data_IF_730477534531
#
_entry.id   IF_730477534531
#
_cell.length_a   1.000
_cell.length_b   1.000
_cell.length_c   1.000
_cell.angle_alpha   90.00
_cell.angle_beta   90.00
_cell.angle_gamma   90.00
#
_symmetry.space_group_name_H-M   'P 1'
#
loop_
_entity.id
_entity.type
_entity.pdbx_description
1 polymer ?
#
# COMPACT_ATOMS: atom_id res chain seq x y z
N UNK A 1 -16.49 44.04 13.66
CA UNK A 1 -16.67 42.36 13.81
C UNK A 1 -17.41 42.17 12.45
N UNK A 2 -16.46 41.74 11.43
CA UNK A 2 -16.59 41.06 10.32
C UNK A 2 -17.37 39.64 10.29
N UNK A 3 -18.51 39.04 9.98
CA UNK A 3 -19.06 38.00 10.06
C UNK A 3 -18.09 36.82 9.13
N UNK A 4 -17.13 36.07 9.91
CA UNK A 4 -16.34 35.02 9.01
C UNK A 4 -17.34 33.54 8.90
N UNK A 5 -18.35 33.84 8.00
CA UNK A 5 -19.37 32.55 7.98
C UNK A 5 -19.36 32.05 6.74
N UNK A 6 -19.33 32.93 5.76
CA UNK A 6 -18.92 32.72 3.84
C UNK A 6 -17.89 31.82 3.89
N UNK A 7 -16.32 32.09 3.92
CA UNK A 7 -15.34 31.47 3.77
C UNK A 7 -14.94 30.04 4.39
N UNK A 8 -15.50 29.76 5.52
CA UNK A 8 -15.12 28.33 6.44
C UNK A 8 -16.13 27.32 5.71
N UNK A 9 -17.84 27.70 5.44
CA UNK A 9 -18.32 26.60 4.45
C UNK A 9 -17.87 26.40 2.88
N UNK A 10 -17.38 27.18 2.14
CA UNK A 10 -16.82 26.75 1.22
C UNK A 10 -15.57 26.46 1.29
N UNK A 11 -14.87 26.35 2.55
CA UNK A 11 -13.19 25.72 2.58
C UNK A 11 -13.83 24.49 3.16
N UNK A 12 -14.85 24.39 3.33
CA UNK A 12 -15.44 22.90 4.38
C UNK A 12 -15.88 21.70 3.04
N UNK A 13 -16.58 22.86 1.95
CA UNK A 13 -17.14 22.03 0.64
C UNK A 13 -15.94 22.06 -0.40
N UNK A 14 -14.70 22.44 -0.39
CA UNK A 14 -13.96 22.26 -1.02
C UNK A 14 -12.98 21.33 -0.95
N UNK A 15 -12.77 21.01 0.92
CA UNK A 15 -12.26 19.89 1.34
C UNK A 15 -12.95 18.40 1.06
N UNK A 16 -14.50 18.60 1.13
CA UNK A 16 -15.09 17.16 1.05
C UNK A 16 -15.58 16.93 -0.56
N UNK A 17 -15.46 17.69 -1.18
CA UNK A 17 -15.18 17.88 -2.68
C UNK A 17 -14.15 17.20 -3.26
N UNK A 18 -13.16 17.85 -2.38
CA UNK A 18 -11.59 16.96 -2.89
C UNK A 18 -11.78 15.24 -1.94
N UNK A 19 -12.05 15.31 -1.09
CA UNK A 19 -12.34 13.50 -0.61
C UNK A 19 -13.33 12.64 -1.68
N UNK A 20 -14.15 13.27 -2.00
CA UNK A 20 -15.04 13.11 -2.80
C UNK A 20 -14.60 12.03 -4.55
N UNK A 21 -13.58 13.23 -4.22
CA UNK A 21 -12.75 13.07 -6.24
C UNK A 21 -11.85 11.97 -5.75
N UNK A 22 -11.43 12.20 -4.70
CA UNK A 22 -10.05 11.33 -4.51
C UNK A 22 -10.37 9.75 -4.51
N UNK A 23 -12.06 9.49 -3.86
CA UNK A 23 -12.11 8.43 -3.80
C UNK A 23 -13.39 7.27 -5.07
N UNK A 24 -13.80 8.77 -5.75
CA UNK A 24 -14.47 8.66 -6.85
C UNK A 24 -13.38 8.14 -8.22
N UNK A 25 -12.22 8.71 -7.77
CA UNK A 25 -11.14 7.90 -8.88
C UNK A 25 -10.47 6.82 -8.71
N UNK A 26 -10.45 6.73 -6.92
CA UNK A 26 -9.71 5.50 -6.81
C UNK A 26 -10.88 4.49 -7.25
N UNK A 27 -12.49 4.47 -6.78
CA UNK A 27 -12.99 3.56 -7.23
C UNK A 27 -13.58 3.36 -8.73
N UNK A 28 -13.43 4.78 -9.45
CA UNK A 28 -13.32 4.71 -10.99
C UNK A 28 -12.82 3.55 -11.99
N UNK A 29 -11.40 3.85 -11.61
CA UNK A 29 -10.17 3.64 -12.00
C UNK A 29 -10.27 2.19 -11.44
N UNK A 30 -10.50 2.00 -10.69
CA UNK A 30 -10.67 0.27 -9.99
C UNK A 30 -11.88 -0.77 -11.37
N UNK A 31 -12.68 -0.03 -11.22
CA UNK A 31 -13.91 -0.61 -11.84
C UNK A 31 -14.03 -0.57 -13.00
N UNK A 32 -14.16 0.70 -13.74
CA UNK A 32 -13.84 0.53 -15.10
C UNK A 32 -12.82 0.65 -16.34
N UNK A 33 -11.60 0.60 -15.79
CA UNK A 33 -10.33 0.76 -16.46
C UNK A 33 -9.48 -0.27 -16.49
N UNK A 34 -9.71 -0.90 -15.11
CA UNK A 34 -8.66 -1.91 -15.37
C UNK A 34 -9.93 -3.48 -15.82
N UNK A 35 -9.84 -3.41 -17.58
CA UNK A 35 -10.31 -4.72 -18.12
C UNK A 35 -9.49 -5.93 -17.77
N UNK A 36 -10.11 -7.08 -17.80
CA UNK A 36 -9.67 -8.07 -17.93
C UNK A 36 -8.41 -8.82 -16.90
N UNK A 37 -8.01 -8.33 -15.98
CA UNK A 37 -7.77 -9.03 -14.95
C UNK A 37 -7.56 -9.08 -13.37
N UNK A 38 -9.05 -10.46 -12.88
CA UNK A 38 -10.19 -10.01 -11.69
C UNK A 38 -9.33 -10.25 -10.74
N UNK A 39 -10.08 -9.69 -9.82
CA UNK A 39 -9.73 -9.82 -8.62
C UNK A 39 -9.80 -11.43 -7.99
N UNK A 40 -9.36 -12.05 -8.23
CA UNK A 40 -8.17 -13.17 -7.76
C UNK A 40 -7.45 -13.30 -6.49
N UNK A 41 -7.69 -14.32 -5.67
CA UNK A 41 -7.21 -14.65 -4.78
C UNK A 41 -5.83 -15.10 -5.10
N UNK A 42 -4.79 -14.64 -4.97
CA UNK A 42 -3.14 -15.05 -5.10
C UNK A 42 -2.98 -15.78 -4.16
N UNK A 43 -1.45 -16.37 -3.67
CA UNK A 43 -1.30 -16.58 -2.72
C UNK A 43 0.16 -16.25 -2.58
N UNK A 44 0.77 -15.75 -4.04
CA UNK A 44 1.93 -15.72 -4.07
C UNK A 44 2.16 -13.85 -3.85
N UNK A 45 2.34 -13.87 -2.68
CA UNK A 45 2.82 -12.37 -2.17
C UNK A 45 4.17 -12.32 -1.53
N UNK A 46 5.44 -12.34 -2.13
CA UNK A 46 7.04 -13.15 -2.64
C UNK A 46 7.53 -11.88 -1.09
N UNK A 47 7.31 -10.72 -1.28
CA UNK A 47 7.47 -9.63 -0.20
C UNK A 47 6.55 -9.79 1.01
N UNK A 48 5.35 -10.50 1.01
CA UNK A 48 4.85 -10.21 2.10
C UNK A 48 4.52 -11.42 2.38
N UNK A 49 4.92 -11.83 3.50
CA UNK A 49 5.06 -13.38 3.67
C UNK A 49 3.91 -13.17 4.92
N UNK A 50 2.77 -14.16 4.78
CA UNK A 50 1.60 -14.35 5.47
C UNK A 50 0.97 -15.50 5.11
N UNK A 51 1.01 -15.99 6.37
CA UNK A 51 -0.09 -17.75 6.54
C UNK A 51 -1.00 -18.10 5.49
N UNK A 52 -1.36 -18.62 4.48
CA UNK A 52 -2.33 -18.94 3.71
C UNK A 52 -3.65 -18.72 4.50
N UNK A 53 -4.18 -19.46 5.66
CA UNK A 53 -5.28 -18.82 5.87
C UNK A 53 -5.60 -17.50 5.99
N UNK A 54 -4.56 -16.71 6.88
CA UNK A 54 -4.13 -15.21 7.56
C UNK A 54 -4.79 -14.55 5.45
N UNK A 55 -3.84 -15.14 4.94
CA UNK A 55 -4.23 -14.38 3.59
C UNK A 55 -5.65 -14.35 3.41
N UNK A 56 -6.25 -15.56 2.87
CA UNK A 56 -7.77 -16.01 2.75
C UNK A 56 -8.70 -15.46 3.75
N UNK A 57 -8.79 -15.17 5.07
CA UNK A 57 -9.11 -14.75 5.62
C UNK A 57 -9.08 -12.83 5.70
N UNK A 58 -8.14 -12.44 4.89
CA UNK A 58 -7.98 -10.79 4.64
C UNK A 58 -8.40 -10.82 3.56
N UNK A 59 -8.46 -11.55 2.70
CA UNK A 59 -9.26 -11.45 1.21
C UNK A 59 -10.98 -11.76 1.30
N UNK A 60 -11.45 -12.36 2.31
CA UNK A 60 -12.79 -12.29 2.97
C UNK A 60 -13.36 -11.79 3.28
N UNK A 61 -12.43 -10.95 4.36
CA UNK A 61 -13.07 -9.92 5.91
C UNK A 61 -13.18 -8.43 5.03
N UNK A 62 -11.79 -8.43 4.87
CA UNK A 62 -10.81 -7.30 4.11
C UNK A 62 -10.65 -7.16 2.92
N UNK A 63 -11.18 -7.43 1.72
CA UNK A 63 -10.30 -7.34 0.61
C UNK A 63 -9.83 -6.10 0.16
N UNK A 64 -10.30 -4.84 0.74
CA UNK A 64 -9.48 -3.54 0.39
C UNK A 64 -8.49 -3.53 0.95
N UNK A 65 -7.88 -4.22 2.53
CA UNK A 65 -7.04 -4.38 2.88
C UNK A 65 -5.76 -5.50 1.79
N UNK A 66 -6.55 -6.19 1.84
CA UNK A 66 -5.70 -7.95 0.89
C UNK A 66 -5.50 -6.81 -0.58
N UNK A 67 -6.20 -6.49 -1.61
CA UNK A 67 -5.93 -5.88 -2.46
C UNK A 67 -4.63 -4.68 -2.12
N UNK A 68 -4.68 -4.02 -1.28
CA UNK A 68 -3.51 -2.77 -0.85
C UNK A 68 -2.29 -3.79 -0.43
N UNK A 69 -2.36 -5.42 -0.21
CA UNK A 69 -0.73 -5.89 0.02
C UNK A 69 -0.56 -6.27 -1.05
N UNK A 70 -1.38 -6.90 -2.37
CA UNK A 70 -0.97 -7.08 -3.39
C UNK A 70 -0.51 -6.27 -4.04
N UNK A 71 -1.35 -4.70 -3.88
CA UNK A 71 -0.32 -3.83 -4.73
C UNK A 71 1.32 -3.22 -4.25
N UNK A 72 0.69 -3.19 -3.03
CA UNK A 72 2.75 -3.06 -1.81
C UNK A 72 3.09 -4.16 -2.23
N UNK A 73 2.99 -5.20 -2.85
CA UNK A 73 3.74 -6.43 -3.15
C UNK A 73 4.50 -6.12 -4.75
N UNK A 74 3.65 -5.73 -5.53
CA UNK A 74 4.07 -4.91 -6.46
C UNK A 74 4.84 -4.30 -7.16
N UNK A 75 4.88 -3.05 -5.77
CA UNK A 75 6.03 -1.61 -5.46
C UNK A 75 7.30 -2.68 -5.13
N UNK A 76 6.95 -3.24 -3.77
CA UNK A 76 8.33 -3.97 -3.98
C UNK A 76 9.27 -5.23 -4.51
N UNK A 77 8.50 -5.20 -5.56
CA UNK A 77 8.90 -5.68 -7.05
C UNK A 77 9.58 -5.23 -7.49
N UNK A 78 8.97 -3.94 -8.39
CA UNK A 78 9.77 -2.58 -9.06
C UNK A 78 10.98 -1.84 -7.98
N UNK A 79 11.06 -1.84 -6.63
CA UNK A 79 12.32 -1.45 -6.48
C UNK A 79 13.15 -2.51 -6.37
N UNK A 80 12.89 -3.68 -5.78
CA UNK A 80 14.27 -4.79 -6.22
C UNK A 80 14.64 -4.98 -7.71
N UNK A 81 13.96 -4.85 -8.26
CA UNK A 81 14.44 -5.04 -10.19
C UNK A 81 15.13 -3.88 -10.48
N UNK A 82 14.71 -2.34 -9.72
CA UNK A 82 15.85 -1.46 -10.06
C UNK A 82 17.17 -1.45 -9.26
N UNK A 83 16.92 -2.30 -7.78
CA UNK A 83 18.53 -2.28 -7.05
C UNK A 83 18.86 -3.28 -7.89
N UNK A 84 18.49 -4.65 -8.76
CA UNK A 84 19.28 -6.31 -9.53
C UNK A 84 20.03 -4.83 -10.57
N UNK A 85 19.35 -4.17 -11.11
CA UNK A 85 19.54 -3.17 -12.53
C UNK A 85 21.02 -2.09 -12.06
N UNK A 86 20.65 -1.51 -10.53
CA UNK A 86 21.91 -0.95 -10.14
C UNK A 86 23.12 -1.74 -9.98
N UNK A 87 22.91 -3.22 -9.02
CA UNK A 87 24.04 -3.87 -9.11
C UNK A 87 24.77 -4.67 -10.16
N UNK A 88 23.89 -4.84 -11.40
CA UNK A 88 24.14 -5.19 -12.71
C UNK A 88 25.69 -3.52 -13.30
N UNK A 89 24.73 -2.54 -13.64
CA UNK A 89 25.27 -1.32 -13.50
C UNK A 89 26.60 -1.23 -12.89
N UNK A 90 26.38 -1.54 -11.64
CA UNK A 90 28.11 -1.19 -10.82
C UNK A 90 29.47 -2.51 -11.03
N UNK A 91 28.91 -3.33 -11.38
CA UNK A 91 29.73 -4.63 -12.19
C UNK A 91 30.28 -3.86 -13.42
N UNK A 92 29.14 -3.53 -14.13
CA UNK A 92 29.71 -3.42 -15.46
C UNK A 92 30.80 -1.84 -15.99
N UNK A 93 30.53 -0.81 -14.87
CA UNK A 93 31.37 0.72 -14.80
C UNK A 93 31.76 0.76 -12.89
N UNK A 94 32.40 -0.32 -12.60
CA UNK A 94 33.51 0.01 -11.66
C UNK A 94 34.27 1.49 -11.53
N UNK A 95 34.66 1.83 -12.17
CA UNK A 95 35.15 3.42 -11.91
C UNK A 95 34.06 4.60 -11.38
N UNK A 96 32.52 4.47 -11.23
CA UNK A 96 31.21 4.78 -11.09
C UNK A 96 30.44 4.42 -10.54
N UNK A 97 31.19 3.96 -9.28
CA UNK A 97 30.62 2.74 -8.43
C UNK A 97 30.08 4.25 -7.29
N UNK A 98 30.43 5.29 -6.91
CA UNK A 98 30.18 5.83 -6.27
C UNK A 98 29.03 6.99 -6.16
N UNK A 99 28.48 6.81 -7.80
CA UNK A 99 26.87 7.65 -8.11
C UNK A 99 25.64 6.37 -7.97
N UNK A 100 26.72 5.10 -8.46
CA UNK A 100 25.43 3.99 -8.30
C UNK A 100 25.27 3.18 -7.17
N UNK A 101 26.54 3.24 -6.34
CA UNK A 101 26.11 3.14 -4.82
C UNK A 101 24.95 4.34 -4.08
N UNK A 102 25.02 5.32 -4.49
CA UNK A 102 24.47 6.31 -3.59
C UNK A 102 22.83 6.49 -4.24
N UNK A 103 22.27 5.85 -5.95
CA UNK A 103 21.11 5.73 -6.01
C UNK A 103 20.85 4.69 -5.06
N UNK A 104 21.29 3.41 -5.30
CA UNK A 104 21.05 2.01 -4.69
C UNK A 104 20.72 2.08 -3.19
N UNK A 105 21.47 3.25 -2.42
CA UNK A 105 21.43 3.46 -1.29
C UNK A 105 19.93 3.90 -1.24
N UNK A 106 19.24 5.20 -1.88
CA UNK A 106 18.40 5.93 -1.50
C UNK A 106 17.05 4.74 -1.95
N UNK A 107 17.31 3.37 -2.82
CA UNK A 107 15.76 2.54 -3.01
C UNK A 107 16.43 1.52 -1.94
N UNK A 108 17.28 1.15 -1.42
CA UNK A 108 16.96 0.51 -0.38
C UNK A 108 16.50 0.93 1.06
N UNK A 109 16.96 2.58 1.14
CA UNK A 109 16.03 3.05 2.29
C UNK A 109 14.79 2.92 2.42
N UNK A 110 14.42 3.24 0.60
CA UNK A 110 12.63 3.15 0.28
C UNK A 110 12.00 1.94 0.61
N UNK A 111 12.54 0.71 0.08
CA UNK A 111 12.19 -0.23 0.36
C UNK A 111 12.21 -0.90 2.00
N UNK A 112 13.38 -0.46 2.80
CA UNK A 112 13.31 -0.72 4.02
C UNK A 112 12.64 -0.33 4.92
N UNK A 113 11.74 0.99 4.24
CA UNK A 113 10.76 1.89 4.74
C UNK A 113 9.41 1.22 4.51
N UNK A 114 9.21 0.77 3.64
CA UNK A 114 7.88 -0.11 3.10
C UNK A 114 7.72 -0.77 3.51
N UNK A 115 9.09 -1.86 3.89
CA UNK A 115 8.97 -2.95 4.59
C UNK A 115 8.43 -3.16 6.08
N UNK A 116 9.17 -1.85 6.47
CA UNK A 116 8.68 -1.62 8.22
C UNK A 116 7.34 -1.55 8.16
N UNK A 117 6.37 -0.82 7.53
CA UNK A 117 5.07 -0.71 7.48
C UNK A 117 4.33 -1.79 7.06
N UNK A 118 5.32 -2.39 6.26
CA UNK A 118 3.99 -3.69 5.67
C UNK A 118 4.43 -4.77 6.68
N UNK A 119 5.25 -5.08 7.98
CA UNK A 119 5.93 -5.89 8.76
C UNK A 119 4.67 -5.19 9.96
N UNK A 120 4.18 -4.19 10.22
CA UNK A 120 3.24 -4.06 11.17
C UNK A 120 1.73 -4.12 11.04
N UNK A 121 1.63 -3.67 9.38
CA UNK A 121 0.28 -4.66 8.69
C UNK A 121 0.22 -5.48 9.09
N UNK A 122 1.20 -6.48 8.55
CA UNK A 122 0.87 -8.21 8.52
C UNK A 122 0.69 -8.44 10.14
N UNK A 123 1.25 -7.93 11.38
CA UNK A 123 1.12 -7.81 12.65
C UNK A 123 -0.36 -7.48 13.40
N UNK A 124 -1.05 -6.61 12.71
CA UNK A 124 -2.34 -6.03 13.16
C UNK A 124 -2.93 -7.04 12.15
N UNK A 125 -3.33 -7.74 10.75
CA UNK A 125 -3.88 -8.29 10.43
C UNK A 125 -4.11 -9.69 10.83
N UNK A 126 -2.75 -10.23 11.60
CA UNK A 126 -2.68 -11.85 12.12
C UNK A 126 -3.19 -11.36 13.54
N UNK A 127 -3.30 -10.33 14.48
CA UNK A 127 -4.02 -10.56 15.35
C UNK A 127 -5.49 -10.18 15.28
N UNK A 128 -6.20 -9.68 14.04
CA UNK A 128 -7.34 -9.75 13.92
C UNK A 128 -8.00 -10.94 13.72
N UNK A 129 -6.80 -12.27 12.70
CA UNK A 129 -7.15 -13.02 12.51
C UNK A 129 -7.40 -14.35 13.68
N UNK A 130 -6.53 -14.10 14.37
CA UNK A 130 -6.39 -14.84 15.76
C UNK A 130 -7.49 -14.16 16.46
N UNK A 131 -7.64 -13.24 16.72
CA UNK A 131 -9.19 -12.51 17.67
C UNK A 131 -10.10 -12.90 17.10
N UNK A 132 -10.50 -13.47 16.10
CA UNK A 132 -11.40 -13.61 15.15
C UNK A 132 -11.87 -15.57 15.38
N UNK A 133 -10.22 -15.99 15.54
CA UNK A 133 -10.34 -17.12 15.36
C UNK A 133 -11.10 -17.99 16.89
N UNK A 134 -10.47 -17.08 18.01
CA UNK A 134 -11.06 -17.67 19.26
C UNK A 134 -12.45 -16.79 19.66
N UNK A 135 -12.82 -15.63 19.05
CA UNK A 135 -13.91 -15.68 19.48
C UNK A 135 -14.77 -14.60 18.36
N UNK A 136 -15.68 -15.42 17.07
CA UNK A 136 -16.11 -14.88 16.19
C UNK A 136 -16.31 -13.20 16.34
N UNK A 137 -17.43 -12.96 17.34
CA UNK A 137 -18.32 -11.89 17.72
C UNK A 137 -17.33 -10.75 18.45
N UNK A 138 -16.73 -10.91 19.13
CA UNK A 138 -15.61 -10.38 19.38
C UNK A 138 -14.48 -9.61 18.22
N UNK A 139 -13.69 -10.90 17.55
CA UNK A 139 -13.07 -10.37 16.26
C UNK A 139 -13.28 -9.68 15.30
N UNK A 140 -14.74 -9.71 14.99
CA UNK A 140 -15.76 -9.12 13.49
C UNK A 140 -15.95 -7.87 14.02
N UNK A 141 -16.64 -7.47 15.72
CA UNK A 141 -15.84 -6.27 15.86
C UNK A 141 -14.39 -5.32 15.87
N UNK A 142 -13.74 -6.41 16.23
CA UNK A 142 -12.25 -5.63 16.29
C UNK A 142 -11.82 -5.38 15.11
N UNK A 143 -12.07 -6.24 13.81
CA UNK A 143 -11.80 -6.30 12.43
C UNK A 143 -12.59 -5.17 11.97
N UNK A 144 -13.67 -4.65 12.34
CA UNK A 144 -14.91 -3.42 12.27
C UNK A 144 -13.85 -2.33 12.20
N UNK A 145 -13.82 -2.19 14.02
CA UNK A 145 -12.96 -0.84 13.99
C UNK A 145 -11.58 -0.82 13.59
N UNK A 146 -11.08 -1.31 13.45
CA UNK A 146 -9.60 -1.76 12.56
C UNK A 146 -9.60 -1.35 10.98
N UNK A 147 -10.73 -1.49 10.57
CA UNK A 147 -10.38 -1.36 8.83
C UNK A 147 -10.02 -0.19 8.37
N UNK A 148 -10.28 1.15 9.09
CA UNK A 148 -10.05 2.50 7.99
C UNK A 148 -9.11 2.47 8.62
N UNK A 149 -8.01 2.01 9.48
CA UNK A 149 -7.03 2.13 10.18
C UNK A 149 -5.87 1.47 9.08
N UNK A 150 -6.37 0.35 9.16
CA UNK A 150 -5.77 -0.40 8.30
C UNK A 150 -5.30 0.02 6.70
N UNK A 151 -6.75 0.62 5.92
CA UNK A 151 -7.08 0.82 4.44
C UNK A 151 -5.66 2.29 4.44
N UNK A 152 -6.10 3.02 6.10
CA UNK A 152 -5.43 4.10 5.48
C UNK A 152 -3.70 3.95 5.65
N UNK A 153 -3.09 2.79 6.59
CA UNK A 153 -1.91 2.58 6.19
C UNK A 153 -1.32 2.01 4.93
N UNK A 154 -2.64 1.47 4.34
CA UNK A 154 -2.10 1.24 3.21
C UNK A 154 -1.81 2.15 2.14
N UNK A 155 -2.99 3.00 2.22
CA UNK A 155 -2.64 3.94 1.21
C UNK A 155 -1.59 4.94 1.59
N UNK A 156 -1.12 5.25 2.73
CA UNK A 156 -0.02 5.91 2.76
C UNK A 156 1.13 5.35 2.57
N UNK A 157 1.45 3.84 2.61
CA UNK A 157 2.26 3.13 2.07
C UNK A 157 2.66 3.16 0.32
N UNK A 158 1.26 3.26 -0.33
CA UNK A 158 1.06 3.10 -1.45
C UNK A 158 1.51 4.43 -2.20
N UNK A 159 1.20 5.46 -1.84
CA UNK A 159 1.41 6.71 -1.81
C UNK A 159 2.50 7.10 -2.03
N UNK A 160 3.31 6.81 -0.99
CA UNK A 160 4.83 6.90 -0.46
C UNK A 160 5.96 6.12 -1.44
N UNK A 161 5.03 5.02 -2.13
CA UNK A 161 6.15 4.34 -2.72
C UNK A 161 5.86 4.54 -4.32
N UNK A 162 4.63 4.74 -4.55
CA UNK A 162 3.90 5.26 -6.42
C UNK A 162 4.71 6.61 -6.34
N UNK A 163 5.10 7.77 -5.95
CA UNK A 163 5.62 8.82 -5.68
C UNK A 163 6.71 8.45 -6.20
N UNK A 164 7.49 7.62 -5.85
CA UNK A 164 9.09 7.05 -6.28
C UNK A 164 9.21 6.34 -7.44
N UNK A 165 8.46 5.27 -7.37
CA UNK A 165 8.60 4.31 -8.12
C UNK A 165 7.64 4.42 -9.84
N UNK A 166 7.04 5.54 -9.80
CA UNK A 166 6.38 5.83 -11.17
C UNK A 166 7.56 6.30 -12.44
N UNK A 167 8.70 6.73 -11.52
CA UNK A 167 9.89 6.86 -13.14
C UNK A 167 10.42 5.74 -13.60
N UNK A 168 10.00 4.50 -12.85
CA UNK A 168 10.32 3.20 -13.20
C UNK A 168 9.59 2.41 -13.76
N UNK A 169 8.38 2.82 -13.84
CA UNK A 169 7.31 2.11 -15.16
C UNK A 169 7.11 2.41 -16.39
N UNK A 170 8.00 3.45 -16.87
CA UNK A 170 8.26 3.51 -18.30
C UNK A 170 8.44 2.23 -19.34
#
# INVERSE_FOLDING_TARGET
MTNNKGSATIILLVILLALLATGGYFGYTRFYLKGDDTNTFTKDLTHIPLQEEVLLSTYEKLPDVYFGLVDINKELQIINKEIERLTEMEKEYPQQIEIISSEKDIWNSVKQDISKTTTTLQKEIETLHVAYRVNQEKGQKRIADKKDQLQESIRKTLEFSQTRTERLKK
#
